data_IF_161205966872
#
_entry.id   IF_161205966872
#
_cell.length_a   1.000
_cell.length_b   1.000
_cell.length_c   1.000
_cell.angle_alpha   90.00
_cell.angle_beta   90.00
_cell.angle_gamma   90.00
#
_symmetry.space_group_name_H-M   'P 1'
#
loop_
_entity.id
_entity.type
_entity.pdbx_description
1 polymer ?
#
# COMPACT_ATOMS: atom_id res chain seq x y z
N UNK A 1 22.92 -12.17 -7.58
CA UNK A 1 22.44 -12.00 -8.76
C UNK A 1 23.14 -10.91 -9.58
N UNK A 2 22.42 -11.13 -10.76
CA UNK A 2 22.89 -9.85 -11.78
C UNK A 2 22.74 -8.63 -11.52
N UNK A 3 23.36 -7.78 -11.57
CA UNK A 3 23.36 -6.40 -11.02
C UNK A 3 22.30 -5.67 -11.68
N UNK A 4 21.89 -5.55 -12.97
CA UNK A 4 20.73 -5.23 -14.09
C UNK A 4 19.36 -6.14 -13.73
N UNK A 5 19.25 -7.43 -12.82
CA UNK A 5 17.79 -7.47 -12.45
C UNK A 5 16.85 -6.89 -11.38
N UNK A 6 16.88 -5.95 -11.85
CA UNK A 6 16.04 -4.27 -11.26
C UNK A 6 14.48 -4.62 -10.96
N UNK A 7 13.51 -3.84 -10.59
CA UNK A 7 12.65 -4.13 -10.67
C UNK A 7 11.70 -3.56 -12.15
N UNK A 8 12.26 -2.31 -12.76
CA UNK A 8 11.97 -2.53 -14.36
C UNK A 8 12.40 -3.78 -14.81
N UNK A 9 13.28 -4.37 -14.68
CA UNK A 9 13.87 -5.41 -15.83
C UNK A 9 12.70 -6.53 -15.35
N UNK A 10 12.64 -7.06 -14.26
CA UNK A 10 11.63 -8.29 -13.77
C UNK A 10 10.09 -7.74 -14.42
N UNK A 11 9.52 -6.36 -14.57
CA UNK A 11 8.27 -6.20 -14.93
C UNK A 11 8.26 -6.38 -16.77
N UNK A 12 9.77 -6.07 -17.30
CA UNK A 12 9.72 -5.94 -18.62
C UNK A 12 9.68 -7.93 -18.92
N UNK A 13 10.88 -8.46 -18.12
CA UNK A 13 10.65 -9.83 -18.42
C UNK A 13 9.33 -10.39 -18.12
N UNK A 14 8.71 -10.07 -17.15
CA UNK A 14 7.18 -10.65 -16.75
C UNK A 14 6.23 -10.13 -18.59
N UNK A 15 6.14 -8.96 -18.83
CA UNK A 15 5.23 -8.70 -19.94
C UNK A 15 5.97 -9.20 -21.25
N UNK A 16 6.80 -10.03 -21.17
CA UNK A 16 7.12 -10.86 -22.48
C UNK A 16 7.32 -12.37 -22.55
N UNK A 17 8.15 -13.06 -21.49
CA UNK A 17 8.94 -14.14 -20.93
C UNK A 17 8.39 -14.91 -20.28
N UNK A 18 7.71 -14.40 -18.77
CA UNK A 18 7.56 -15.32 -17.65
C UNK A 18 6.78 -16.37 -17.77
N UNK A 19 7.10 -17.42 -17.67
CA UNK A 19 5.16 -18.63 -17.03
C UNK A 19 5.01 -18.32 -15.77
N UNK A 20 5.55 -17.17 -14.83
CA UNK A 20 4.71 -16.88 -13.63
C UNK A 20 4.59 -15.50 -13.75
N UNK A 21 3.54 -15.06 -12.59
CA UNK A 21 2.60 -13.30 -12.36
C UNK A 21 2.75 -13.26 -11.18
N UNK A 22 3.25 -12.19 -10.75
CA UNK A 22 2.70 -10.97 -9.11
C UNK A 22 2.56 -10.04 -9.84
N UNK A 23 2.41 -9.29 -8.90
CA UNK A 23 1.58 -8.10 -9.00
C UNK A 23 2.54 -6.77 -9.21
N UNK A 24 3.82 -6.87 -8.11
CA UNK A 24 4.45 -6.00 -8.28
C UNK A 24 6.06 -6.09 -7.80
N UNK A 25 7.42 -5.75 -8.43
CA UNK A 25 8.26 -5.96 -8.25
C UNK A 25 8.94 -4.48 -7.46
N UNK A 26 9.50 -4.72 -6.29
CA UNK A 26 10.37 -4.19 -5.18
C UNK A 26 11.50 -3.73 -4.97
N UNK A 27 12.22 -2.28 -5.67
CA UNK A 27 13.70 -2.34 -5.63
C UNK A 27 13.83 -1.30 -4.35
N UNK A 28 15.37 -1.18 -3.94
CA UNK A 28 15.95 0.06 -3.15
C UNK A 28 15.40 1.42 -3.59
N UNK A 29 15.35 1.61 -5.31
CA UNK A 29 14.53 2.69 -5.86
C UNK A 29 13.38 3.28 -6.78
N UNK A 30 12.94 1.98 -7.02
CA UNK A 30 12.02 2.08 -7.46
C UNK A 30 10.56 0.63 -7.34
N UNK A 31 9.25 0.65 -7.83
CA UNK A 31 8.52 -0.05 -7.63
C UNK A 31 7.80 -0.16 -8.72
N UNK A 32 7.58 -1.08 -9.61
CA UNK A 32 6.95 -1.48 -10.96
C UNK A 32 5.84 -2.64 -10.64
N UNK A 33 4.54 -2.50 -10.90
CA UNK A 33 3.26 -2.88 -10.89
C UNK A 33 3.15 -3.41 -11.99
N UNK A 34 3.28 -4.68 -12.46
CA UNK A 34 2.79 -5.59 -13.27
C UNK A 34 1.34 -5.74 -12.85
N UNK A 35 0.72 -6.47 -12.51
CA UNK A 35 -0.47 -6.62 -13.03
C UNK A 35 -1.58 -5.88 -11.64
N UNK A 36 -2.65 -5.74 -12.04
CA UNK A 36 -3.56 -5.01 -11.62
C UNK A 36 -4.21 -5.32 -9.91
N UNK A 37 -4.54 -4.99 -9.19
CA UNK A 37 -4.01 -5.19 -7.63
C UNK A 37 -5.75 -6.43 -7.60
N UNK A 38 -6.83 -6.65 -8.71
CA UNK A 38 -8.02 -7.46 -8.49
C UNK A 38 -7.52 -8.61 -8.92
N UNK A 39 -6.51 -8.89 -10.14
CA UNK A 39 -6.23 -9.45 -10.96
C UNK A 39 -5.23 -11.03 -10.27
N UNK A 40 -5.53 -11.93 -10.66
CA UNK A 40 -5.06 -13.62 -10.37
C UNK A 40 -3.98 -13.28 -10.77
N UNK A 41 -2.55 -13.37 -9.85
CA UNK A 41 -1.29 -13.72 -9.97
C UNK A 41 -1.03 -15.53 -9.73
N UNK A 42 0.34 -15.99 -10.79
CA UNK A 42 0.85 -16.88 -10.37
C UNK A 42 1.79 -17.17 -9.46
N UNK A 43 2.26 -16.84 -8.74
CA UNK A 43 3.05 -16.81 -7.82
C UNK A 43 3.39 -17.78 -6.45
N UNK A 44 2.53 -18.15 -6.22
CA UNK A 44 2.39 -18.86 -4.36
C UNK A 44 2.99 -20.47 -4.73
N UNK A 45 2.71 -20.93 -5.95
CA UNK A 45 3.13 -22.23 -6.32
C UNK A 45 2.28 -23.49 -5.49
N UNK A 46 1.45 -23.54 -5.31
CA UNK A 46 0.25 -24.42 -4.17
C UNK A 46 -1.03 -24.42 -5.27
N UNK A 47 -0.86 -24.46 -6.63
CA UNK A 47 -1.66 -24.90 -8.12
C UNK A 47 -2.89 -24.21 -7.96
N UNK A 48 -3.70 -24.42 -8.99
CA UNK A 48 -4.54 -24.07 -9.77
C UNK A 48 -5.69 -23.30 -9.14
N UNK A 49 -5.92 -23.91 -7.95
CA UNK A 49 -6.90 -23.89 -7.10
C UNK A 49 -6.45 -23.14 -5.48
N UNK A 50 -4.83 -22.99 -5.30
CA UNK A 50 -4.37 -23.02 -4.09
C UNK A 50 -5.30 -21.14 -3.84
N UNK A 51 -5.02 -21.27 -2.49
CA UNK A 51 -5.28 -19.96 -1.86
C UNK A 51 -4.00 -18.64 -1.82
N UNK A 52 -3.32 -19.23 -1.85
CA UNK A 52 -1.65 -18.41 -2.01
C UNK A 52 -1.98 -17.75 -3.39
N UNK A 53 -2.65 -17.95 -4.69
CA UNK A 53 -2.91 -17.67 -6.06
C UNK A 53 -3.80 -16.91 -5.73
N UNK A 54 -4.70 -17.70 -5.47
CA UNK A 54 -6.30 -17.07 -5.89
C UNK A 54 -6.51 -16.10 -4.68
N UNK A 55 -5.96 -16.21 -4.08
CA UNK A 55 -6.70 -14.67 -2.24
C UNK A 55 -5.50 -14.21 -2.07
N UNK A 56 -4.20 -13.83 -3.03
CA UNK A 56 -2.81 -13.03 -2.06
C UNK A 56 -2.81 -11.64 -3.11
N UNK A 57 -1.89 -11.33 -2.88
CA UNK A 57 -0.91 -9.98 -4.15
C UNK A 57 0.52 -10.71 -3.63
N UNK A 58 1.05 -11.33 -4.56
CA UNK A 58 2.53 -11.20 -5.09
C UNK A 58 3.43 -9.95 -5.00
N UNK A 59 3.93 -9.43 -4.22
CA UNK A 59 4.72 -8.68 -3.98
C UNK A 59 6.57 -9.19 -4.17
N UNK A 60 7.14 -9.12 -4.79
CA UNK A 60 8.79 -9.58 -5.07
C UNK A 60 9.79 -8.36 -4.52
N UNK A 61 10.95 -8.85 -3.78
CA UNK A 61 11.74 -7.87 -3.49
C UNK A 61 13.21 -8.05 -4.04
N UNK A 62 13.55 -7.59 -5.08
CA UNK A 62 14.44 -7.44 -5.59
C UNK A 62 16.05 -7.48 -4.72
N UNK A 63 16.87 -8.75 -5.19
CA UNK A 63 17.91 -9.22 -4.52
C UNK A 63 19.43 -8.92 -5.36
N UNK A 64 19.23 -7.87 -6.64
CA UNK A 64 20.01 -7.77 -7.09
C UNK A 64 21.85 -7.12 -6.38
N UNK A 65 22.84 -8.04 -7.26
CA UNK A 65 24.08 -7.41 -6.59
C UNK A 65 23.96 -5.93 -6.62
N UNK A 66 24.47 -4.85 -5.67
CA UNK A 66 24.91 -3.60 -5.34
C UNK A 66 23.46 -2.79 -4.85
N UNK A 67 22.04 -3.86 -4.62
CA UNK A 67 21.22 -2.85 -3.80
C UNK A 67 21.14 -2.66 -2.60
N UNK A 68 20.62 -1.43 -2.18
CA UNK A 68 20.17 -1.28 -0.69
C UNK A 68 19.32 -2.18 -0.42
N UNK A 69 19.48 -3.34 0.28
CA UNK A 69 18.33 -4.15 0.81
C UNK A 69 17.29 -3.58 1.78
N UNK A 70 18.17 -2.75 2.89
CA UNK A 70 17.23 -2.24 4.09
C UNK A 70 16.46 -1.44 2.92
N UNK A 71 17.13 -0.48 2.17
CA UNK A 71 15.53 0.53 1.21
C UNK A 71 14.77 -0.32 0.65
N UNK A 72 15.07 -1.70 -0.02
CA UNK A 72 14.14 -2.51 -0.82
C UNK A 72 13.27 -2.83 0.19
N UNK A 73 13.44 -3.69 1.48
CA UNK A 73 12.77 -3.50 2.36
C UNK A 73 11.70 -2.49 2.83
N UNK A 74 11.77 -1.53 3.05
CA UNK A 74 11.42 -0.22 3.69
C UNK A 74 10.64 0.40 2.75
N UNK A 75 10.69 -0.07 1.42
CA UNK A 75 10.01 0.45 0.04
C UNK A 75 8.94 -0.81 0.12
N UNK A 76 9.01 -2.16 0.72
CA UNK A 76 7.86 -3.10 0.35
C UNK A 76 7.12 -3.06 1.30
N UNK A 77 7.67 -2.64 2.66
CA UNK A 77 7.25 -2.79 3.52
C UNK A 77 5.65 -1.29 4.02
N UNK A 78 6.06 -0.21 2.85
CA UNK A 78 5.37 0.86 2.53
C UNK A 78 4.56 0.52 1.65
N UNK A 79 4.99 -0.28 0.67
CA UNK A 79 3.68 -0.49 -0.12
C UNK A 79 2.74 -1.46 0.03
N UNK A 80 3.17 -2.33 1.64
CA UNK A 80 2.29 -3.68 1.87
C UNK A 80 0.98 -2.32 2.78
N UNK A 81 1.74 -1.48 3.30
CA UNK A 81 0.69 -0.42 4.38
C UNK A 81 -0.50 0.07 3.48
N UNK A 82 0.09 0.91 2.20
CA UNK A 82 -0.49 1.31 1.06
C UNK A 82 -1.82 0.39 0.65
N UNK A 83 -1.58 -0.52 0.17
CA UNK A 83 -2.55 -1.85 -0.24
C UNK A 83 -3.24 -1.90 0.64
N UNK A 84 -2.84 -2.05 2.03
CA UNK A 84 -3.82 -2.47 3.39
C UNK A 84 -5.04 -1.26 3.55
N UNK A 85 -4.05 -0.52 3.23
CA UNK A 85 -5.08 1.01 3.84
C UNK A 85 -6.35 1.39 2.72
N UNK A 86 -5.32 0.47 1.38
CA UNK A 86 -6.33 1.03 0.59
C UNK A 86 -7.72 0.06 0.00
N UNK A 87 -7.73 -0.92 0.80
CA UNK A 87 -8.74 -2.11 1.05
C UNK A 87 -8.21 -3.20 0.05
N UNK A 88 -7.12 -3.02 0.10
CA UNK A 88 -5.97 -4.04 -1.21
C UNK A 88 -5.71 -5.29 -0.40
N UNK A 89 -5.74 -6.67 -0.78
CA UNK A 89 -5.08 -7.65 -0.39
C UNK A 89 -6.54 -8.42 0.57
N UNK A 90 -5.53 -9.55 1.11
CA UNK A 90 -7.02 -10.72 1.64
C UNK A 90 -6.55 -11.12 3.22
N UNK A 91 -6.73 -11.70 4.08
CA UNK A 91 -6.32 -11.77 5.80
C UNK A 91 -4.88 -11.90 5.83
N UNK A 92 -4.13 -11.30 6.33
CA UNK A 92 -2.76 -10.60 6.90
C UNK A 92 -1.85 -10.69 5.67
N UNK A 93 -0.05 -10.75 6.42
CA UNK A 93 0.93 -10.51 5.86
C UNK A 93 1.64 -11.92 5.47
N UNK A 94 1.74 -12.60 4.84
CA UNK A 94 2.56 -13.73 5.34
C UNK A 94 3.80 -14.29 3.76
N UNK A 95 5.26 -14.52 4.59
CA UNK A 95 6.14 -15.07 3.40
C UNK A 95 5.69 -16.03 2.26
N UNK A 96 6.23 -16.23 1.30
CA UNK A 96 6.06 -17.51 0.30
C UNK A 96 6.33 -18.61 1.06
N UNK A 97 6.97 -18.95 2.02
CA UNK A 97 7.19 -20.54 2.44
C UNK A 97 6.17 -20.50 3.51
N UNK A 98 4.92 -20.00 3.51
CA UNK A 98 3.49 -20.19 4.15
C UNK A 98 2.80 -20.83 3.17
N UNK A 99 3.08 -20.97 1.88
CA UNK A 99 2.10 -21.41 0.78
C UNK A 99 2.60 -23.05 0.86
N UNK A 100 4.00 -23.00 0.73
CA UNK A 100 4.78 -24.03 -0.10
C UNK A 100 5.65 -24.75 0.68
N UNK A 101 6.66 -23.79 2.16
CA UNK A 101 7.55 -24.11 2.67
C UNK A 101 8.73 -23.89 2.10
N UNK A 102 8.74 -23.34 0.92
CA UNK A 102 9.58 -22.82 0.07
C UNK A 102 11.17 -21.92 0.74
N UNK A 103 11.64 -21.58 0.92
CA UNK A 103 12.66 -20.53 2.04
C UNK A 103 12.49 -19.55 0.35
N UNK A 104 11.76 -18.82 0.92
CA UNK A 104 11.35 -17.61 -0.12
C UNK A 104 10.36 -16.65 1.09
N UNK A 105 10.15 -15.17 1.68
CA UNK A 105 11.78 -14.83 0.74
C UNK A 105 13.10 -14.91 1.70
N UNK A 106 13.93 -15.29 0.79
CA UNK A 106 15.33 -16.15 1.32
C UNK A 106 16.32 -15.03 2.36
N UNK A 107 16.48 -14.03 1.86
CA UNK A 107 17.09 -12.81 2.73
C UNK A 107 16.58 -12.25 4.06
N UNK A 108 14.96 -12.58 4.16
CA UNK A 108 14.69 -11.89 5.05
C UNK A 108 14.33 -13.27 6.10
N UNK A 109 14.43 -14.43 5.55
CA UNK A 109 14.27 -15.45 6.35
C UNK A 109 15.55 -16.07 7.21
N UNK A 110 17.01 -15.83 6.06
CA UNK A 110 18.20 -15.60 6.67
C UNK A 110 18.42 -15.45 7.95
N UNK A 111 18.20 -14.42 7.78
CA UNK A 111 18.47 -13.11 9.38
C UNK A 111 17.11 -13.22 9.65
N UNK A 112 16.99 -13.31 11.28
CA UNK A 112 17.06 -14.19 12.53
C UNK A 112 16.27 -12.37 13.08
N UNK A 113 15.44 -12.01 12.86
CA UNK A 113 14.17 -10.68 13.42
C UNK A 113 13.92 -9.90 12.19
N UNK A 114 14.58 -10.36 10.73
CA UNK A 114 14.22 -9.50 9.76
C UNK A 114 12.99 -9.22 9.29
N UNK A 115 12.23 -10.14 9.28
CA UNK A 115 10.73 -10.30 9.12
C UNK A 115 9.30 -10.10 10.25
N UNK A 116 10.31 -9.45 11.32
CA UNK A 116 9.39 -9.17 12.61
C UNK A 116 9.77 -7.32 12.46
N UNK A 117 10.73 -7.12 12.18
CA UNK A 117 11.13 -5.83 11.67
C UNK A 117 10.31 -5.49 10.08
N UNK A 118 10.34 -6.10 9.21
CA UNK A 118 9.32 -5.91 7.85
C UNK A 118 7.98 -5.37 8.59
N UNK A 119 7.01 -6.79 9.58
CA UNK A 119 5.75 -5.85 9.56
C UNK A 119 6.00 -4.82 10.86
N UNK A 120 6.61 -4.90 11.83
CA UNK A 120 6.49 -3.53 12.31
C UNK A 120 6.85 -2.20 11.43
N UNK A 121 7.75 -2.14 10.40
CA UNK A 121 7.93 -0.90 9.39
C UNK A 121 6.49 -0.63 8.41
N UNK A 122 5.54 -1.97 8.46
CA UNK A 122 4.37 -2.06 7.75
C UNK A 122 3.67 -1.24 8.39
N UNK A 123 3.39 -1.50 10.36
CA UNK A 123 2.67 -1.17 10.92
C UNK A 123 2.86 0.56 11.09
N UNK A 124 4.01 1.20 11.51
CA UNK A 124 4.39 2.59 11.00
C UNK A 124 4.20 3.08 10.25
N UNK A 125 3.93 2.74 9.11
CA UNK A 125 3.05 3.15 7.48
C UNK A 125 1.97 3.06 7.81
N UNK A 126 1.08 1.96 8.34
CA UNK A 126 -0.30 2.68 8.60
C UNK A 126 -0.70 3.26 9.60
N UNK A 127 0.20 3.13 10.82
CA UNK A 127 -0.22 4.18 11.78
C UNK A 127 -0.10 5.61 10.88
N UNK A 128 1.35 5.88 10.57
CA UNK A 128 1.64 7.55 9.84
C UNK A 128 0.70 7.87 9.11
N UNK A 129 0.33 6.74 7.90
CA UNK A 129 -0.82 7.44 6.81
C UNK A 129 -2.56 7.96 7.40
N UNK A 130 -2.82 6.92 8.62
CA UNK A 130 -3.89 6.92 9.14
C UNK A 130 -4.14 8.20 9.71
N UNK A 131 -2.72 8.41 10.86
CA UNK A 131 -2.64 9.98 11.34
C UNK A 131 -2.45 10.77 10.70
N UNK A 132 -2.18 10.85 9.53
CA UNK A 132 -2.14 12.18 8.29
C UNK A 132 -3.61 12.37 7.81
N UNK A 133 -4.24 11.40 7.14
CA UNK A 133 -5.69 11.26 6.81
C UNK A 133 -6.29 11.73 8.23
N UNK A 134 -6.19 11.79 9.03
CA UNK A 134 -7.22 12.28 10.69
C UNK A 134 -7.02 13.20 10.53
N UNK A 135 -5.89 14.12 10.68
CA UNK A 135 -5.33 15.30 10.44
C UNK A 135 -5.96 16.24 9.43
N UNK A 136 -5.84 15.88 8.15
CA UNK A 136 -6.63 16.50 7.28
C UNK A 136 -8.05 16.36 7.31
N UNK A 137 -8.88 15.59 7.63
CA UNK A 137 -10.22 15.04 8.12
C UNK A 137 -10.28 16.14 9.18
N UNK A 138 -9.62 16.71 10.40
CA UNK A 138 -10.10 17.24 10.88
C UNK A 138 -9.46 18.90 11.07
N UNK A 139 -8.91 18.83 10.07
CA UNK A 139 -9.13 20.34 9.11
C UNK A 139 -10.11 20.81 8.04
N UNK A 140 -10.53 19.62 7.51
CA UNK A 140 -11.35 19.62 6.74
C UNK A 140 -12.79 20.37 7.56
N UNK A 141 -12.90 19.53 8.91
CA UNK A 141 -14.19 19.66 9.77
C UNK A 141 -14.02 21.13 10.34
N UNK A 142 -12.50 21.74 10.45
CA UNK A 142 -12.55 23.08 11.43
C UNK A 142 -12.78 24.34 10.44
N UNK A 143 -12.18 23.99 8.95
CA UNK A 143 -12.89 25.15 8.00
C UNK A 143 -14.16 24.76 7.41
N UNK A 144 -15.09 23.80 7.78
CA UNK A 144 -16.66 23.42 7.48
C UNK A 144 -17.23 24.25 8.63
N UNK A 145 -16.90 24.24 9.87
CA UNK A 145 -17.31 24.24 11.07
C UNK A 145 -17.39 26.59 11.08
N UNK A 146 -15.96 26.99 10.65
CA UNK A 146 -15.86 28.52 10.38
C UNK A 146 -16.85 29.00 9.82
N UNK A 147 -16.64 28.51 8.28
CA UNK A 147 -18.29 28.59 7.38
C UNK A 147 -19.48 28.90 7.91
N UNK A 148 -19.46 27.74 8.39
CA UNK A 148 -21.11 28.04 9.03
C UNK A 148 -21.40 28.82 10.34
N UNK A 149 -20.17 29.26 11.10
CA UNK A 149 -20.25 30.01 11.90
C UNK A 149 -20.38 31.75 11.30
N UNK A 150 -20.18 31.50 10.15
CA UNK A 150 -19.77 32.74 9.53
C UNK A 150 -21.37 32.89 8.58
N UNK A 151 -21.92 31.89 8.09
CA UNK A 151 -23.22 32.07 7.79
C UNK A 151 -24.17 32.13 8.32
N UNK A 152 -24.16 31.63 9.78
CA UNK A 152 -25.06 32.31 10.76
C UNK A 152 -25.24 33.31 11.26
N UNK A 153 -23.79 34.08 11.70
CA UNK A 153 -23.53 35.55 11.85
C UNK A 153 -24.42 36.09 10.89
N UNK A 154 -23.93 36.25 9.54
CA UNK A 154 -24.72 36.99 8.42
C UNK A 154 -26.83 36.76 8.71
N UNK A 155 -26.81 35.75 8.70
CA UNK A 155 -28.49 35.40 8.60
C UNK A 155 -29.31 35.94 9.81
N UNK A 156 -27.95 36.47 11.27
CA UNK A 156 -28.63 36.66 12.38
C UNK A 156 -28.77 38.71 12.62
N UNK A 157 -27.91 38.96 11.39
CA UNK A 157 -27.68 40.43 11.09
C UNK A 157 -28.51 41.15 10.12
N UNK A 158 -29.64 40.53 9.03
CA UNK A 158 -30.25 40.40 8.24
C UNK A 158 -31.47 41.24 9.55
N UNK A 159 -31.66 42.42 9.15
CA UNK A 159 -33.24 43.11 10.17
C UNK A 159 -34.74 42.22 9.56
N UNK A 160 -34.93 42.16 10.56
CA UNK A 160 -36.75 42.44 10.37
C UNK A 160 -37.10 43.75 9.88
N UNK A 161 -37.31 43.87 8.48
CA UNK A 161 -37.62 45.05 7.98
C UNK A 161 -38.47 44.87 7.05
N UNK A 162 -39.65 44.58 7.29
CA UNK A 162 -41.18 44.38 6.75
C UNK A 162 -41.96 44.98 7.96
N UNK A 163 -42.01 46.21 8.72
CA UNK A 163 -42.91 46.94 8.89
C UNK A 163 -43.44 47.46 7.70
N UNK A 164 -44.34 47.38 7.94
CA UNK A 164 -46.29 48.05 7.71
C UNK A 164 -45.97 49.65 7.29
N UNK A 165 -46.04 49.36 5.89
CA UNK A 165 -46.92 50.70 5.11
C UNK A 165 -48.21 49.98 4.63
N UNK A 166 -49.22 50.60 5.57
CA UNK A 166 -50.03 51.59 5.31
C UNK A 166 -51.06 51.51 4.46
N UNK A 167 -52.56 51.52 5.30
CA UNK A 167 -53.72 52.38 4.66
C UNK A 167 -54.35 51.28 3.20
#
# INVERSE_FOLDING_TARGET
PRPTANAHAHARWMAREAPYSWHATIDDSEVWQSLDWGEQGWHAGDGAGGPGNTTSLGLEICMHEGIDEAAADLNAAWLTARLRLGGHGYEGIVQHNHWTGKNCPALIRAEPGRWERFLEQVARFEESETRTRLEDRVTRLEERVAALESDLAIATVEPASRSEREA
#
